data_IF_256633184402
#
_entry.id   IF_256633184402
#
_cell.length_a   1.000
_cell.length_b   1.000
_cell.length_c   1.000
_cell.angle_alpha   90.00
_cell.angle_beta   90.00
_cell.angle_gamma   90.00
#
_symmetry.space_group_name_H-M   'P 1'
#
loop_
_entity.id
_entity.type
_entity.pdbx_description
1 polymer ?
#
# COMPACT_ATOMS: atom_id res chain seq x y z
N UNK A 1 -3.08 10.14 -13.86
CA UNK A 1 -2.15 9.01 -13.56
C UNK A 1 -3.18 7.91 -13.83
N UNK A 2 -2.99 7.03 -15.08
CA UNK A 2 -3.52 5.61 -15.29
C UNK A 2 -3.23 5.14 -14.48
N UNK A 3 -4.34 4.39 -13.36
CA UNK A 3 -4.11 3.39 -12.01
C UNK A 3 -4.19 2.25 -12.90
N UNK A 4 -3.28 1.36 -13.63
CA UNK A 4 -3.40 -0.02 -14.22
C UNK A 4 -3.24 -1.07 -13.12
N UNK A 5 -4.52 -1.80 -12.60
CA UNK A 5 -4.33 -2.69 -11.67
C UNK A 5 -3.32 -3.63 -12.47
N UNK A 6 -2.41 -3.89 -11.38
CA UNK A 6 -0.90 -5.08 -11.74
C UNK A 6 -1.73 -6.71 -11.01
N UNK A 7 -1.72 -7.03 -11.89
CA UNK A 7 -2.30 -8.59 -11.85
C UNK A 7 -0.82 -9.20 -10.45
N UNK A 8 -1.64 -9.39 -9.75
CA UNK A 8 -1.45 -10.43 -8.35
C UNK A 8 -1.06 -11.65 -8.74
N UNK A 9 0.09 -12.19 -8.86
CA UNK A 9 0.35 -13.40 -9.12
C UNK A 9 0.42 -14.48 -7.95
N UNK A 10 -0.11 -15.63 -8.14
CA UNK A 10 0.65 -16.84 -6.96
C UNK A 10 2.08 -17.69 -7.38
N UNK A 11 2.41 -17.90 -6.27
CA UNK A 11 3.91 -19.06 -6.45
C UNK A 11 3.68 -20.32 -7.76
N UNK A 12 2.63 -20.77 -7.75
CA UNK A 12 2.20 -21.52 -8.92
C UNK A 12 2.02 -20.58 -10.50
N UNK A 13 2.15 -19.81 -10.75
CA UNK A 13 1.76 -18.73 -11.65
C UNK A 13 2.86 -17.85 -12.24
N UNK A 14 3.71 -17.63 -10.82
CA UNK A 14 5.23 -17.55 -11.44
C UNK A 14 5.72 -18.46 -12.13
N UNK A 15 5.73 -19.73 -11.26
CA UNK A 15 7.01 -21.18 -11.79
C UNK A 15 6.56 -21.54 -13.22
N UNK A 16 4.76 -21.31 -13.50
CA UNK A 16 4.19 -21.84 -15.09
C UNK A 16 4.86 -20.55 -15.86
N UNK A 17 5.13 -19.26 -15.60
CA UNK A 17 5.46 -18.56 -16.31
C UNK A 17 7.06 -18.50 -16.54
N UNK A 18 7.70 -19.06 -15.62
CA UNK A 18 9.14 -19.20 -16.03
C UNK A 18 9.62 -20.51 -16.89
N UNK A 19 8.51 -21.30 -16.65
CA UNK A 19 8.43 -22.90 -17.33
C UNK A 19 8.38 -22.76 -18.66
N UNK A 20 7.24 -21.58 -19.51
CA UNK A 20 6.90 -21.16 -20.42
C UNK A 20 7.78 -20.70 -20.69
N UNK A 21 8.83 -20.06 -20.44
CA UNK A 21 10.01 -18.92 -20.84
C UNK A 21 11.59 -19.90 -21.06
N UNK A 22 11.25 -20.92 -20.24
CA UNK A 22 12.52 -21.66 -19.82
C UNK A 22 12.29 -22.95 -19.39
N UNK A 23 12.26 -24.30 -20.42
CA UNK A 23 11.72 -25.49 -19.65
C UNK A 23 12.74 -26.23 -19.04
N UNK A 24 14.02 -25.44 -19.44
CA UNK A 24 15.29 -25.91 -18.40
C UNK A 24 14.74 -26.35 -16.83
N UNK A 25 14.07 -25.37 -16.21
CA UNK A 25 13.99 -25.23 -14.95
C UNK A 25 13.15 -26.34 -14.59
N UNK A 26 13.42 -27.68 -14.47
CA UNK A 26 12.39 -28.98 -13.92
C UNK A 26 12.28 -29.22 -13.18
N UNK A 27 13.40 -28.63 -12.11
CA UNK A 27 12.72 -29.06 -10.50
C UNK A 27 12.21 -27.96 -9.61
N UNK A 28 11.40 -28.03 -8.67
CA UNK A 28 10.57 -27.18 -7.70
C UNK A 28 12.12 -26.59 -6.95
N UNK A 29 12.86 -26.66 -6.77
CA UNK A 29 14.29 -26.13 -5.81
C UNK A 29 14.70 -25.30 -7.22
N UNK A 30 14.93 -25.83 -8.60
CA UNK A 30 15.06 -24.60 -9.84
C UNK A 30 15.03 -23.47 -9.59
N UNK A 31 13.22 -24.16 -9.91
CA UNK A 31 12.06 -22.47 -9.78
C UNK A 31 11.85 -21.81 -8.73
N UNK A 32 12.22 -22.51 -7.27
CA UNK A 32 12.17 -21.47 -6.34
C UNK A 32 13.71 -20.63 -6.48
N UNK A 33 14.72 -21.02 -6.61
CA UNK A 33 15.78 -20.40 -6.98
C UNK A 33 16.14 -19.21 -7.86
N UNK A 34 14.94 -19.20 -8.91
CA UNK A 34 15.05 -18.61 -10.32
C UNK A 34 14.08 -17.45 -9.73
N UNK A 35 12.83 -17.69 -9.13
CA UNK A 35 12.30 -16.99 -8.17
C UNK A 35 12.65 -15.99 -7.13
N UNK A 36 13.79 -16.38 -6.74
CA UNK A 36 14.68 -15.56 -5.99
C UNK A 36 15.74 -14.44 -6.15
N UNK A 37 16.10 -15.20 -7.50
CA UNK A 37 16.99 -14.65 -8.44
C UNK A 37 16.24 -13.04 -9.32
N UNK A 38 14.84 -13.10 -9.90
CA UNK A 38 14.17 -12.27 -10.06
C UNK A 38 13.56 -11.44 -9.05
N UNK A 39 13.00 -11.77 -7.85
CA UNK A 39 13.29 -10.66 -6.75
C UNK A 39 14.42 -10.16 -6.78
N UNK A 40 15.69 -10.60 -6.49
CA UNK A 40 16.53 -9.97 -6.57
C UNK A 40 16.90 -8.62 -7.74
N UNK A 41 16.67 -9.06 -8.89
CA UNK A 41 16.72 -8.49 -10.04
C UNK A 41 16.00 -7.43 -9.97
N UNK A 42 14.52 -6.88 -9.31
CA UNK A 42 13.69 -6.22 -9.75
C UNK A 42 12.14 -6.68 -10.43
N UNK A 43 12.73 -7.77 -11.48
CA UNK A 43 11.72 -8.04 -12.21
C UNK A 43 10.49 -8.58 -11.38
N UNK A 44 9.89 -9.22 -10.43
CA UNK A 44 9.20 -9.44 -9.58
C UNK A 44 9.26 -8.88 -7.90
N UNK A 45 8.20 -8.45 -7.75
CA UNK A 45 8.25 -8.16 -6.04
C UNK A 45 7.27 -8.80 -4.98
N UNK A 46 7.54 -9.46 -4.00
CA UNK A 46 6.93 -10.13 -3.16
C UNK A 46 6.06 -9.07 -2.43
N UNK A 47 4.58 -9.09 -2.36
CA UNK A 47 3.70 -8.68 -1.94
C UNK A 47 3.19 -9.28 -0.77
N UNK A 48 3.72 -10.87 -0.34
CA UNK A 48 3.27 -11.41 0.47
C UNK A 48 3.56 -12.58 0.50
N UNK A 49 2.86 -14.04 1.39
CA UNK A 49 3.22 -14.87 1.62
C UNK A 49 2.37 -15.92 0.30
N UNK A 50 3.39 -16.12 -1.34
CA UNK A 50 3.14 -16.55 -2.10
C UNK A 50 2.76 -15.78 -3.01
N UNK A 51 2.77 -14.08 -2.98
CA UNK A 51 1.59 -13.45 -3.96
C UNK A 51 2.93 -12.44 -4.43
N UNK A 52 3.53 -12.12 -5.73
CA UNK A 52 3.90 -11.90 -6.22
C UNK A 52 2.78 -10.28 -7.28
N UNK A 53 4.02 -9.25 -7.47
CA UNK A 53 3.86 -8.63 -9.04
C UNK A 53 5.17 -8.58 -10.10
N UNK A 54 4.59 -8.56 -11.05
CA UNK A 54 6.08 -7.82 -11.83
C UNK A 54 5.99 -6.22 -11.80
N UNK A 55 7.26 -5.59 -11.90
CA UNK A 55 7.55 -4.80 -11.92
C UNK A 55 8.58 -4.29 -10.60
N UNK A 56 8.83 -3.05 -10.73
CA UNK A 56 9.43 -2.49 -9.33
C UNK A 56 8.21 -2.10 -8.16
N UNK A 57 8.75 -1.61 -6.93
CA UNK A 57 7.82 -1.24 -5.74
C UNK A 57 7.23 -0.13 -6.30
N UNK A 58 7.83 1.35 -7.69
CA UNK A 58 7.59 2.02 -7.62
C UNK A 58 6.32 1.91 -8.38
N UNK A 59 5.96 1.07 -9.06
CA UNK A 59 4.58 1.24 -10.31
C UNK A 59 3.50 0.44 -9.27
N UNK A 60 3.62 -0.12 -7.64
CA UNK A 60 2.72 -0.41 -6.66
C UNK A 60 1.44 1.09 -6.70
N UNK A 61 0.78 0.66 -6.90
CA UNK A 61 -0.23 1.35 -7.11
C UNK A 61 -1.58 0.72 -6.66
N UNK A 62 -2.22 1.16 -5.33
CA UNK A 62 -3.81 0.60 -5.17
C UNK A 62 -4.64 1.56 -5.49
N UNK A 63 -5.64 0.98 -5.48
CA UNK A 63 -7.19 1.74 -5.70
C UNK A 63 -7.59 2.03 -4.45
N UNK A 64 -7.68 3.71 -4.02
CA UNK A 64 -8.42 3.86 -2.49
C UNK A 64 -10.04 3.37 -2.83
N UNK A 65 -10.37 2.24 -1.80
CA UNK A 65 -11.84 1.90 -2.06
C UNK A 65 -12.72 3.14 -1.19
N UNK A 66 -12.22 3.73 -0.02
CA UNK A 66 -13.25 4.01 1.20
C UNK A 66 -13.45 5.75 0.89
N UNK A 67 -14.71 5.69 1.08
CA UNK A 67 -14.88 7.90 0.53
C UNK A 67 -13.98 8.73 1.21
N UNK A 68 -13.77 8.03 2.95
CA UNK A 68 -13.05 9.21 3.38
C UNK A 68 -11.57 9.56 2.73
N UNK A 69 -10.77 8.22 2.76
CA UNK A 69 -9.42 7.81 1.55
C UNK A 69 -9.84 8.72 0.59
N UNK A 70 -10.34 8.79 -0.13
CA UNK A 70 -10.67 9.23 -1.46
C UNK A 70 -10.81 10.72 -1.03
N UNK A 71 -11.55 11.33 -0.33
CA UNK A 71 -11.77 12.55 0.16
C UNK A 71 -10.65 13.38 0.55
N UNK A 72 -9.80 12.40 1.61
CA UNK A 72 -8.03 13.25 2.03
C UNK A 72 -7.54 13.08 0.35
N UNK A 73 -7.44 12.07 -0.12
CA UNK A 73 -6.59 12.39 -1.21
C UNK A 73 -7.05 13.34 -2.12
N UNK A 74 -8.20 13.91 -2.55
CA UNK A 74 -8.73 15.08 -3.26
C UNK A 74 -8.27 15.91 -2.96
N UNK A 75 -8.85 16.18 -1.17
CA UNK A 75 -8.15 17.45 -0.36
C UNK A 75 -6.76 17.91 -0.80
N UNK A 76 -5.61 16.84 -0.41
CA UNK A 76 -4.19 17.02 -0.26
C UNK A 76 -4.20 17.36 -2.11
N UNK A 77 -4.46 17.03 -2.87
CA UNK A 77 -4.43 17.46 -4.54
C UNK A 77 -4.97 18.55 -5.03
N UNK A 78 -5.70 19.04 -4.10
CA UNK A 78 -6.38 20.34 -4.37
C UNK A 78 -5.86 21.76 -4.09
N UNK A 79 -5.03 21.20 -2.48
CA UNK A 79 -4.70 22.13 -1.57
C UNK A 79 -2.71 22.28 -1.65
N UNK A 80 -2.49 21.60 -2.23
CA UNK A 80 -0.92 21.13 -2.19
C UNK A 80 -0.40 20.75 -3.70
N UNK A 81 1.02 21.47 -3.94
CA UNK A 81 1.39 21.80 -5.06
C UNK A 81 1.23 20.38 -5.94
N UNK A 82 1.63 20.10 -6.73
CA UNK A 82 1.74 19.02 -7.83
C UNK A 82 3.24 18.00 -7.28
N UNK A 83 4.03 18.69 -6.68
CA UNK A 83 5.74 18.42 -6.19
C UNK A 83 4.90 18.06 -4.87
N UNK A 84 4.08 18.32 -3.95
CA UNK A 84 3.88 17.65 -2.99
C UNK A 84 3.61 16.12 -2.94
N UNK A 85 4.92 15.60 -2.45
CA UNK A 85 4.68 13.88 -2.56
C UNK A 85 4.22 13.41 -0.97
N UNK A 86 3.34 12.35 -1.47
CA UNK A 86 2.71 11.88 -0.22
C UNK A 86 2.21 10.52 -0.53
N UNK A 87 2.13 9.55 0.62
CA UNK A 87 1.58 8.07 0.44
C UNK A 87 0.69 8.28 1.31
N UNK A 88 -0.61 7.73 0.55
CA UNK A 88 -2.29 7.37 1.26
C UNK A 88 -2.44 6.03 0.96
N UNK A 89 -2.84 5.42 2.07
CA UNK A 89 -3.41 3.94 2.22
C UNK A 89 -4.84 3.57 3.39
N UNK A 90 -4.94 2.80 2.55
CA UNK A 90 -6.09 1.93 3.60
C UNK A 90 -6.17 0.99 4.29
N UNK A 91 -5.49 0.41 5.27
CA UNK A 91 -5.14 -1.03 6.31
C UNK A 91 -6.59 -2.10 5.76
N UNK A 92 -7.29 -1.57 5.55
CA UNK A 92 -8.55 -2.87 4.99
C UNK A 92 -8.01 -2.87 4.10
N UNK A 93 -8.10 -2.20 2.76
CA UNK A 93 -7.49 -2.65 1.45
C UNK A 93 -6.10 -3.59 1.45
N UNK A 94 -5.48 -3.09 1.91
CA UNK A 94 -4.07 -3.64 2.08
C UNK A 94 -3.85 -4.64 2.93
N UNK A 95 -4.48 -4.71 4.22
CA UNK A 95 -4.46 -6.35 4.42
C UNK A 95 -5.24 -7.25 4.13
N UNK A 96 -6.39 -6.90 3.61
CA UNK A 96 -7.19 -8.19 3.32
C UNK A 96 -6.54 -8.51 1.60
N UNK A 97 -5.57 -8.13 1.32
CA UNK A 97 -5.01 -8.83 0.50
C UNK A 97 -3.86 -9.70 0.91
N UNK A 98 -3.39 -9.66 2.20
CA UNK A 98 -2.79 -10.64 3.01
C UNK A 98 -3.17 -11.61 3.77
N UNK A 99 -4.30 -11.23 4.20
CA UNK A 99 -5.27 -12.05 5.31
C UNK A 99 -6.48 -12.14 4.66
N UNK A 100 -6.96 -13.65 5.33
CA UNK A 100 -8.30 -14.38 4.91
C UNK A 100 -8.94 -13.69 6.29
N UNK A 101 -8.82 -12.43 6.50
CA UNK A 101 -9.64 -12.21 7.79
C UNK A 101 -9.82 -10.55 7.58
N UNK A 102 -11.18 -10.41 7.72
CA UNK A 102 -12.09 -9.00 7.51
C UNK A 102 -11.32 -8.48 8.73
N UNK A 103 -10.37 -7.08 8.66
CA UNK A 103 -10.55 -5.80 9.78
C UNK A 103 -11.78 -5.49 9.87
N UNK A 104 -12.46 -5.67 11.33
CA UNK A 104 -13.34 -4.77 11.83
C UNK A 104 -13.26 -3.36 11.18
N UNK A 105 -12.09 -2.87 11.52
CA UNK A 105 -12.23 -0.79 11.16
C UNK A 105 -10.83 -1.24 10.13
N UNK A 106 -11.18 0.08 9.50
CA UNK A 106 -10.46 0.60 8.22
C UNK A 106 -9.72 1.88 9.04
N UNK A 107 -8.19 2.13 8.36
CA UNK A 107 -7.69 3.34 8.93
C UNK A 107 -7.02 3.72 8.03
N UNK A 108 -7.06 5.28 7.76
CA UNK A 108 -6.19 5.64 6.53
C UNK A 108 -5.03 6.04 7.40
N UNK A 109 -4.12 5.81 6.70
CA UNK A 109 -2.37 5.82 6.46
C UNK A 109 -2.07 6.99 5.84
N UNK A 110 -1.88 7.84 5.80
CA UNK A 110 -0.97 9.22 5.29
C UNK A 110 0.34 9.33 5.80
N UNK A 111 1.25 9.00 4.85
CA UNK A 111 2.18 9.55 4.75
C UNK A 111 3.00 10.74 4.32
N UNK A 112 3.66 11.53 4.91
CA UNK A 112 4.13 13.15 4.51
C UNK A 112 5.54 13.00 4.72
N UNK A 113 6.42 14.44 3.93
CA UNK A 113 7.46 14.45 4.75
C UNK A 113 7.41 15.48 5.74
N UNK A 114 8.35 14.94 6.86
CA UNK A 114 7.81 15.75 7.95
C UNK A 114 7.96 17.32 8.32
N UNK A 115 7.88 17.69 7.60
CA UNK A 115 8.51 19.62 7.15
C UNK A 115 6.87 19.82 6.78
N UNK A 116 6.13 19.02 6.23
CA UNK A 116 4.45 18.95 6.23
C UNK A 116 3.51 18.41 6.80
N UNK A 117 4.34 17.73 7.85
CA UNK A 117 2.76 17.17 8.92
C UNK A 117 2.20 18.19 9.45
N UNK A 118 2.55 18.72 10.26
CA UNK A 118 1.96 19.46 11.17
C UNK A 118 1.09 20.52 10.45
N UNK A 119 1.24 20.93 9.17
CA UNK A 119 0.46 21.45 8.38
C UNK A 119 -0.67 20.44 7.49
N UNK A 120 -0.79 19.73 6.92
CA UNK A 120 -1.37 18.73 7.04
C UNK A 120 -2.27 18.36 7.68
N UNK A 121 -1.73 18.11 9.08
CA UNK A 121 -2.79 17.77 10.33
C UNK A 121 -3.74 19.30 10.14
N UNK A 122 -3.05 20.65 10.67
CA UNK A 122 -4.55 21.36 10.77
C UNK A 122 -5.44 21.50 9.55
N UNK A 123 -4.57 21.57 8.66
CA UNK A 123 -5.53 21.36 7.05
C UNK A 123 -6.41 20.61 6.94
N UNK A 124 -5.91 19.05 7.39
CA UNK A 124 -7.45 18.23 7.20
C UNK A 124 -8.60 18.26 8.25
N UNK A 125 -8.00 18.89 9.70
CA UNK A 125 -9.28 19.12 10.91
C UNK A 125 -9.67 20.57 10.40
N UNK A 126 -9.03 21.59 9.52
CA UNK A 126 -10.05 22.93 9.27
C UNK A 126 -10.76 22.49 7.91
N UNK A 127 -10.32 21.72 7.16
CA UNK A 127 -11.18 20.91 6.15
C UNK A 127 -12.56 19.89 7.26
N UNK A 128 -12.65 20.08 8.41
CA UNK A 128 -13.74 19.05 8.93
C UNK A 128 -13.20 17.76 9.18
N UNK A 129 -11.99 17.37 8.96
CA UNK A 129 -12.00 15.45 8.65
C UNK A 129 -11.92 15.17 10.28
N UNK A 130 -12.77 14.47 10.60
CA UNK A 130 -12.53 13.38 12.16
C UNK A 130 -11.87 12.66 12.49
N UNK A 131 -11.48 12.50 13.34
CA UNK A 131 -10.29 11.25 14.23
C UNK A 131 -9.23 11.46 13.50
N UNK A 132 -8.30 12.60 13.17
CA UNK A 132 -7.24 12.89 12.69
C UNK A 132 -6.00 12.64 13.95
N UNK A 133 -5.11 11.87 13.46
CA UNK A 133 -4.13 11.71 14.91
C UNK A 133 -2.60 12.15 14.11
N UNK A 134 -1.90 12.52 14.34
CA UNK A 134 -0.59 13.17 14.64
C UNK A 134 0.75 12.28 15.09
N UNK A 135 0.96 11.54 14.44
CA UNK A 135 2.49 10.66 14.76
C UNK A 135 1.63 9.95 16.16
N UNK A 136 0.69 9.37 16.31
CA UNK A 136 0.43 9.03 17.37
C UNK A 136 1.67 7.51 18.25
N UNK A 137 1.84 8.27 19.36
CA UNK A 137 2.25 7.15 20.54
C UNK A 137 1.58 5.35 20.32
N UNK A 138 1.75 4.16 20.36
CA UNK A 138 1.11 3.06 20.42
C UNK A 138 -0.11 2.96 21.25
N UNK A 139 -0.03 4.08 22.60
CA UNK A 139 -0.98 4.23 23.70
C UNK A 139 -1.86 5.47 23.26
N UNK A 140 -1.45 6.29 22.63
CA UNK A 140 -2.75 7.04 21.97
C UNK A 140 -3.20 6.25 20.76
N UNK A 141 -2.61 5.55 19.81
CA UNK A 141 -3.67 4.88 19.01
C UNK A 141 -4.77 3.89 19.62
N UNK A 142 -4.20 2.96 20.53
CA UNK A 142 -5.18 2.35 21.37
C UNK A 142 -6.18 3.20 22.09
N UNK A 143 -6.48 4.42 22.45
CA UNK A 143 -7.00 5.04 23.33
C UNK A 143 -7.87 5.94 22.69
N UNK A 144 -7.46 6.58 21.56
CA UNK A 144 -8.55 7.49 20.70
C UNK A 144 -8.55 6.42 18.88
N UNK A 145 -8.74 5.35 18.80
CA UNK A 145 -8.62 4.98 17.53
C UNK A 145 -9.94 4.52 17.23
N UNK A 146 -10.90 4.84 16.62
CA UNK A 146 -12.03 5.10 15.84
C UNK A 146 -11.93 4.10 14.30
N UNK A 147 -13.69 3.93 14.07
CA UNK A 147 -13.27 3.53 12.34
C UNK A 147 -12.78 4.56 11.87
N UNK A 148 -12.27 4.21 10.72
CA UNK A 148 -12.13 5.31 9.28
C UNK A 148 -10.79 6.46 10.67
N UNK A 149 -10.31 6.15 11.10
CA UNK A 149 -9.19 6.98 11.62
C UNK A 149 -7.90 7.38 10.93
N UNK A 150 -7.58 8.22 10.61
CA UNK A 150 -6.47 9.04 9.72
C UNK A 150 -5.42 9.20 10.68
N UNK A 151 -4.72 8.67 10.05
CA UNK A 151 -2.88 8.93 10.54
C UNK A 151 -2.01 9.22 9.93
N UNK A 152 -1.53 10.52 10.62
CA UNK A 152 -0.34 10.83 9.78
C UNK A 152 0.89 10.40 10.57
N UNK A 153 1.72 10.58 9.66
CA UNK A 153 3.02 9.72 9.76
C UNK A 153 3.89 10.26 9.03
N UNK A 154 5.84 9.70 9.21
CA UNK A 154 6.42 10.31 8.21
C UNK A 154 6.72 8.79 7.41
#
# INVERSE_FOLDING_TARGET
MVITKEKIYNTEEIMNAILKQNPKYRSSSSLYSKIADSEKDGEIVRIGRGKYVYGSLNSFSYDLEGAKAKAVYKHLKENYSSNFEFAIYETKVVLNQFLNHLLAHNTIILEVPKIFMEHVFESLKEAGFKNVLFNPSEADFYRYFEAETIIIKQ
#
